data_IF_206720083485
#
_entry.id   IF_206720083485
#
_cell.length_a   1.000
_cell.length_b   1.000
_cell.length_c   1.000
_cell.angle_alpha   90.00
_cell.angle_beta   90.00
_cell.angle_gamma   90.00
#
_symmetry.space_group_name_H-M   'P 1'
#
loop_
_entity.id
_entity.type
_entity.pdbx_description
1 polymer ?
#
# COMPACT_ATOMS: atom_id res chain seq x y z
N UNK A 1 -7.08 21.25 -14.08
CA UNK A 1 -8.35 20.63 -14.57
C UNK A 1 -8.31 19.16 -14.25
N UNK A 2 -8.91 18.85 -13.17
CA UNK A 2 -8.32 17.22 -13.05
C UNK A 2 -9.52 16.53 -14.35
N UNK A 3 -9.14 15.37 -14.63
CA UNK A 3 -10.45 14.30 -15.45
C UNK A 3 -11.38 14.48 -14.77
N UNK A 4 -11.46 14.43 -13.34
CA UNK A 4 -12.93 14.33 -12.99
C UNK A 4 -13.93 15.26 -12.90
N UNK A 5 -13.62 16.56 -13.72
CA UNK A 5 -14.34 17.84 -13.64
C UNK A 5 -15.02 17.87 -14.78
N UNK A 6 -14.99 17.06 -15.89
CA UNK A 6 -15.72 17.10 -16.91
C UNK A 6 -16.98 16.79 -16.86
N UNK A 7 -17.50 15.94 -16.37
CA UNK A 7 -18.98 15.15 -15.98
C UNK A 7 -19.17 14.29 -14.88
N UNK A 8 -20.35 14.58 -14.61
CA UNK A 8 -20.84 13.91 -13.34
C UNK A 8 -20.62 12.50 -13.58
N UNK A 9 -21.20 11.82 -15.18
CA UNK A 9 -21.25 10.73 -15.65
C UNK A 9 -19.74 9.83 -15.63
N UNK A 10 -19.29 10.93 -16.36
CA UNK A 10 -17.44 10.58 -16.23
C UNK A 10 -16.90 9.90 -14.85
N UNK A 11 -17.34 10.67 -13.98
CA UNK A 11 -16.90 10.66 -12.36
C UNK A 11 -17.39 9.38 -12.21
N UNK A 12 -18.41 8.77 -12.36
CA UNK A 12 -18.67 7.39 -12.51
C UNK A 12 -18.12 6.13 -12.87
N UNK A 13 -18.05 6.85 -14.32
CA UNK A 13 -16.80 5.60 -15.22
C UNK A 13 -15.60 5.64 -14.49
N UNK A 14 -15.09 6.60 -14.20
CA UNK A 14 -13.68 6.92 -13.97
C UNK A 14 -13.12 5.89 -12.67
N UNK A 15 -14.05 6.37 -11.67
CA UNK A 15 -14.08 5.41 -10.71
C UNK A 15 -14.09 3.90 -10.52
N UNK A 16 -15.01 3.58 -11.62
CA UNK A 16 -14.98 2.27 -11.67
C UNK A 16 -13.87 1.66 -12.79
N UNK A 17 -13.04 2.47 -13.66
CA UNK A 17 -11.87 1.87 -14.02
C UNK A 17 -10.67 1.88 -13.26
N UNK A 18 -10.39 3.45 -12.15
CA UNK A 18 -9.91 3.11 -11.53
C UNK A 18 -10.11 1.77 -10.20
N UNK A 19 -10.84 1.25 -9.88
CA UNK A 19 -11.04 0.02 -9.20
C UNK A 19 -10.75 -1.30 -9.45
N UNK A 20 -10.95 -0.83 -11.09
CA UNK A 20 -10.56 -2.59 -11.84
C UNK A 20 -8.91 -1.97 -12.20
N UNK A 21 -8.61 -1.10 -12.69
CA UNK A 21 -7.09 -1.12 -12.95
C UNK A 21 -6.33 -0.88 -11.57
N UNK A 22 -6.98 -0.85 -10.23
CA UNK A 22 -5.76 -1.43 -9.25
C UNK A 22 -6.17 -2.53 -8.97
N UNK A 23 -7.42 -3.33 -9.15
CA UNK A 23 -7.12 -4.59 -8.91
C UNK A 23 -7.20 -5.79 -9.59
N UNK A 24 -6.56 -5.25 -10.93
CA UNK A 24 -6.17 -6.02 -11.74
C UNK A 24 -4.78 -5.43 -12.16
N UNK A 25 -3.98 -4.60 -11.35
CA UNK A 25 -2.64 -4.27 -11.61
C UNK A 25 -1.56 -5.64 -11.63
N UNK A 26 -0.58 -5.60 -12.40
CA UNK A 26 0.32 -6.40 -11.99
C UNK A 26 1.45 -6.24 -10.49
N UNK A 27 0.90 -5.42 -10.40
CA UNK A 27 1.38 -5.03 -9.15
C UNK A 27 0.99 -4.62 -7.73
N UNK A 28 1.59 -5.22 -6.80
CA UNK A 28 1.07 -5.15 -5.18
C UNK A 28 0.84 -3.55 -5.14
N UNK A 29 -0.45 -3.58 -4.71
CA UNK A 29 -1.38 -2.34 -4.08
C UNK A 29 -2.08 -2.89 -2.52
N UNK A 30 -1.67 -1.69 -2.16
CA UNK A 30 -2.26 -1.77 -0.17
C UNK A 30 -2.46 -0.72 -0.07
N UNK A 31 -3.88 -0.27 0.84
CA UNK A 31 -4.13 1.38 1.36
C UNK A 31 -4.17 1.07 2.69
N UNK A 32 -3.80 1.84 3.44
CA UNK A 32 -4.16 1.82 4.99
C UNK A 32 -4.59 3.10 5.52
N UNK A 33 -4.74 3.24 6.81
CA UNK A 33 -5.29 4.57 6.84
C UNK A 33 -3.83 5.07 7.56
N UNK A 34 -4.17 6.20 7.84
CA UNK A 34 -2.90 7.18 8.15
C UNK A 34 -3.35 7.55 9.84
N UNK A 35 -3.55 6.24 11.01
CA UNK A 35 -4.30 6.56 12.21
C UNK A 35 -2.41 5.10 12.93
N UNK A 36 -2.67 5.57 14.19
CA UNK A 36 -1.63 4.09 14.49
C UNK A 36 -2.00 3.18 14.01
N UNK A 37 -0.80 2.31 14.24
CA UNK A 37 -0.84 0.99 13.72
C UNK A 37 -0.96 0.82 12.20
N UNK A 38 -1.55 1.91 11.77
CA UNK A 38 -1.45 2.02 9.55
C UNK A 38 -2.19 0.98 9.42
N UNK A 39 -3.80 0.26 9.55
CA UNK A 39 -4.38 -0.61 9.53
C UNK A 39 -4.36 -0.48 8.21
N UNK A 40 -4.59 -1.90 7.60
CA UNK A 40 -4.67 -1.97 6.31
C UNK A 40 -6.25 -1.83 6.15
N UNK A 41 -6.88 -1.02 4.84
CA UNK A 41 -8.09 -1.34 4.34
C UNK A 41 -8.42 -2.14 2.86
N UNK A 42 -7.56 -2.03 2.22
CA UNK A 42 -7.47 -2.33 0.61
C UNK A 42 -6.60 -3.30 0.97
N UNK A 43 -6.40 -4.37 -0.01
CA UNK A 43 -5.26 -4.93 -1.05
C UNK A 43 -5.55 -5.57 -2.15
N UNK A 44 -4.97 -5.53 -3.49
CA UNK A 44 -5.23 -6.03 -4.49
C UNK A 44 -5.39 -7.61 -4.68
N UNK A 45 -5.53 -7.99 -5.73
CA UNK A 45 -5.40 -9.39 -5.95
C UNK A 45 -4.24 -9.80 -6.09
N UNK A 46 -2.87 -9.22 -6.44
CA UNK A 46 -1.66 -9.18 -7.10
C UNK A 46 -0.81 -9.31 -5.73
N UNK A 47 -1.77 -8.42 -4.79
CA UNK A 47 -0.89 -8.79 -3.58
C UNK A 47 -1.57 -9.81 -2.73
N UNK A 48 -2.55 -10.26 -2.92
CA UNK A 48 -2.62 -11.60 -2.12
C UNK A 48 -2.22 -13.14 -2.90
N UNK A 49 -2.21 -12.76 -4.35
CA UNK A 49 -1.57 -13.75 -5.02
C UNK A 49 -0.23 -14.14 -4.35
N UNK A 50 1.08 -12.72 -4.68
CA UNK A 50 1.72 -12.95 -4.67
C UNK A 50 2.30 -13.44 -2.61
N UNK A 51 1.96 -12.72 -1.68
CA UNK A 51 1.95 -12.72 -0.40
C UNK A 51 1.39 -14.29 0.61
N UNK A 52 0.56 -14.44 -0.13
CA UNK A 52 -0.24 -15.52 0.45
C UNK A 52 -1.65 -15.23 1.02
N UNK A 53 -1.43 -14.30 1.88
CA UNK A 53 -2.69 -13.21 2.47
C UNK A 53 -3.72 -13.32 2.08
N UNK A 54 -4.87 -13.56 2.00
CA UNK A 54 -6.03 -13.09 1.87
C UNK A 54 -6.67 -11.72 2.18
N UNK A 55 -7.22 -11.22 1.14
CA UNK A 55 -7.87 -10.12 1.78
C UNK A 55 -8.83 -9.63 3.13
N UNK A 56 -9.22 -10.81 3.62
CA UNK A 56 -10.43 -11.09 4.80
C UNK A 56 -8.66 -11.47 5.82
N UNK A 57 -7.85 -12.31 5.98
CA UNK A 57 -6.90 -12.25 6.29
C UNK A 57 -6.01 -10.94 6.76
N UNK A 58 -5.65 -9.27 6.05
CA UNK A 58 -5.12 -8.91 5.98
C UNK A 58 -5.83 -7.43 6.98
N UNK A 59 -7.16 -6.96 5.79
CA UNK A 59 -7.79 -5.97 6.20
C UNK A 59 -7.81 -5.89 7.69
N UNK A 60 -7.65 -4.87 8.12
CA UNK A 60 -7.78 -4.22 10.18
C UNK A 60 -6.08 -4.39 10.34
N UNK A 61 -5.40 -5.11 9.77
CA UNK A 61 -3.78 -5.33 10.82
C UNK A 61 -3.24 -4.66 10.31
N UNK A 62 -2.25 -4.31 10.94
CA UNK A 62 -1.07 -3.88 10.29
C UNK A 62 0.07 -4.35 9.16
N UNK A 63 0.63 -3.83 8.50
CA UNK A 63 1.31 -4.17 7.35
C UNK A 63 2.84 -4.78 8.19
N UNK A 64 2.98 -4.82 9.29
CA UNK A 64 4.06 -5.40 9.92
C UNK A 64 3.95 -6.71 9.95
N UNK A 65 3.23 -6.91 9.68
CA UNK A 65 2.64 -8.54 9.55
C UNK A 65 3.50 -9.60 8.69
N UNK A 66 3.91 -8.75 7.62
CA UNK A 66 5.28 -8.66 6.53
C UNK A 66 6.50 -8.27 6.75
N UNK A 67 7.04 -7.84 8.07
CA UNK A 67 7.97 -7.50 8.56
C UNK A 67 8.92 -9.16 9.26
N UNK A 68 10.02 -9.09 8.95
CA UNK A 68 10.36 -10.93 9.92
C UNK A 68 12.08 -10.25 10.48
N UNK A 69 12.96 -11.52 10.56
CA UNK A 69 14.06 -11.21 11.25
C UNK A 69 15.24 -10.60 10.29
N UNK A 70 14.89 -10.64 9.06
CA UNK A 70 16.08 -9.79 8.13
C UNK A 70 15.56 -8.53 7.98
N UNK A 71 14.36 -8.21 7.97
CA UNK A 71 13.64 -6.57 7.68
C UNK A 71 14.66 -5.65 8.60
N UNK A 72 15.55 -4.90 8.14
CA UNK A 72 16.33 -3.64 8.35
C UNK A 72 15.69 -2.78 9.52
N UNK A 73 16.21 -2.75 10.97
CA UNK A 73 15.30 -1.53 11.87
C UNK A 73 15.36 -0.35 11.40
N UNK A 74 16.88 0.10 10.53
CA UNK A 74 17.51 1.50 10.39
C UNK A 74 16.66 1.27 9.15
N UNK A 75 15.47 0.85 8.24
CA UNK A 75 14.61 1.40 7.25
C UNK A 75 13.74 1.43 7.47
N UNK A 76 12.80 1.24 8.52
CA UNK A 76 11.72 0.80 9.24
C UNK A 76 11.78 2.10 10.32
N UNK A 77 12.58 2.55 10.87
CA UNK A 77 12.46 3.95 11.09
C UNK A 77 12.51 5.16 10.00
N UNK A 78 13.07 4.97 9.38
CA UNK A 78 13.12 5.45 7.71
C UNK A 78 11.75 5.85 8.07
N UNK A 79 10.95 4.57 7.10
CA UNK A 79 9.52 4.48 6.89
C UNK A 79 8.61 5.20 7.53
N UNK A 80 9.05 4.95 9.29
CA UNK A 80 7.58 5.24 10.30
C UNK A 80 8.18 7.18 10.37
N UNK A 81 9.64 7.27 10.24
CA UNK A 81 8.94 8.46 10.58
C UNK A 81 8.43 9.83 9.11
N UNK A 82 8.98 9.04 7.83
CA UNK A 82 8.22 9.47 6.83
C UNK A 82 6.42 9.12 7.14
N UNK A 83 6.18 8.34 7.39
CA UNK A 83 4.87 8.20 8.11
C UNK A 83 3.91 9.30 8.51
N UNK A 84 4.75 9.41 10.01
CA UNK A 84 4.44 10.31 10.73
C UNK A 84 4.23 11.90 10.59
N UNK A 85 5.19 12.33 9.59
CA UNK A 85 5.24 13.85 8.89
C UNK A 85 4.62 13.40 7.78
N UNK A 86 3.60 12.52 7.28
CA UNK A 86 2.79 12.42 6.07
C UNK A 86 4.23 12.97 4.60
N UNK A 87 4.42 12.55 4.50
CA UNK A 87 5.72 12.06 3.65
C UNK A 87 5.50 10.88 2.76
N UNK A 88 6.34 11.28 1.52
CA UNK A 88 6.65 10.01 0.39
C UNK A 88 7.55 9.52 0.67
N UNK A 89 7.23 7.71 0.71
CA UNK A 89 8.83 7.16 1.45
C UNK A 89 8.77 6.77 -0.40
N UNK A 90 10.30 5.68 -0.22
CA UNK A 90 10.46 4.67 -1.47
C UNK A 90 11.58 3.61 -0.63
N UNK A 91 11.53 3.10 -1.01
CA UNK A 91 12.56 1.89 -0.15
C UNK A 91 12.23 0.20 -0.49
N UNK A 92 13.62 -0.67 0.07
CA UNK A 92 13.07 -1.74 -0.20
C UNK A 92 13.73 -2.68 0.78
N UNK A 93 13.08 -3.77 1.21
CA UNK A 93 13.35 -4.32 2.30
C UNK A 93 12.92 -6.11 2.41
N UNK A 94 13.64 -6.93 2.77
CA UNK A 94 13.05 -8.54 2.87
C UNK A 94 12.04 -8.50 3.64
N UNK A 95 10.43 -9.00 3.02
CA UNK A 95 9.98 -9.04 3.84
C UNK A 95 9.50 -10.63 3.42
N UNK A 96 8.11 -10.90 4.34
CA UNK A 96 8.00 -12.20 4.03
C UNK A 96 6.60 -12.71 3.62
N UNK A 97 6.14 -13.92 3.24
CA UNK A 97 5.24 -14.33 2.80
C UNK A 97 4.48 -15.21 4.14
N UNK A 98 3.22 -15.25 3.99
CA UNK A 98 2.28 -16.44 4.62
C UNK A 98 3.60 -17.25 5.52
N UNK A 99 3.83 -17.74 4.38
CA UNK A 99 4.67 -19.29 4.34
C UNK A 99 5.51 -18.97 4.90
N UNK A 100 6.26 -18.11 5.44
CA UNK A 100 7.39 -17.75 5.81
C UNK A 100 8.43 -17.68 4.88
N UNK A 101 8.79 -17.81 3.39
CA UNK A 101 9.39 -17.53 2.50
C UNK A 101 9.98 -15.81 2.79
N UNK A 102 11.27 -15.53 2.49
CA UNK A 102 11.64 -14.34 2.12
C UNK A 102 11.62 -13.64 0.78
N UNK A 103 10.77 -12.46 0.35
CA UNK A 103 11.29 -11.83 -0.30
C UNK A 103 11.99 -10.13 -0.43
N UNK A 104 12.42 -9.93 -1.57
CA UNK A 104 12.68 -8.27 -1.44
C UNK A 104 11.70 -7.89 -1.94
N UNK A 105 11.38 -6.56 -1.43
CA UNK A 105 10.14 -5.60 -1.66
C UNK A 105 10.83 -4.10 -2.19
N UNK A 106 10.03 -3.88 -3.40
CA UNK A 106 10.25 -2.37 -3.20
C UNK A 106 9.15 -1.58 -2.85
N UNK A 107 9.21 -0.78 -2.58
CA UNK A 107 7.39 0.28 -2.07
C UNK A 107 7.91 1.31 -2.50
N UNK A 108 6.76 2.51 -2.83
CA UNK A 108 6.58 3.62 -2.82
C UNK A 108 5.08 3.84 -2.30
N UNK A 109 5.59 4.72 -1.33
CA UNK A 109 4.48 5.03 -0.20
C UNK A 109 3.61 6.48 -0.52
N UNK A 110 2.69 6.55 -0.86
CA UNK A 110 2.28 8.43 -1.47
C UNK A 110 1.13 8.22 -0.21
N UNK A 111 1.22 9.60 0.65
CA UNK A 111 0.28 9.54 1.14
C UNK A 111 -1.05 10.36 0.41
N UNK A 112 -2.20 9.52 0.94
CA UNK A 112 -3.57 10.63 0.54
C UNK A 112 -4.35 10.89 1.19
N UNK A 113 -4.68 13.02 0.87
CA UNK A 113 -5.06 13.43 1.59
C UNK A 113 -6.06 13.61 1.43
N UNK A 114 -7.12 13.98 2.88
CA UNK A 114 -8.34 14.72 2.56
C UNK A 114 -9.00 15.58 1.92
N UNK A 115 -10.15 16.24 1.86
CA UNK A 115 -10.49 17.80 1.46
C UNK A 115 -10.21 18.64 2.12
N UNK A 116 -9.76 18.55 3.29
CA UNK A 116 -9.02 19.27 4.72
C UNK A 116 -7.83 19.32 4.32
N UNK A 117 -7.19 18.83 3.14
CA UNK A 117 -5.49 19.01 3.47
C UNK A 117 -4.90 18.36 4.64
N UNK A 118 -5.36 17.35 4.76
CA UNK A 118 -4.87 15.88 6.12
C UNK A 118 -4.77 14.89 5.85
N UNK A 119 -3.38 14.35 5.65
CA UNK A 119 -3.92 12.37 5.30
C UNK A 119 -4.39 11.59 6.10
N UNK A 120 -5.49 11.01 5.31
CA UNK A 120 -6.44 10.65 5.82
C UNK A 120 -5.85 8.83 5.26
N UNK A 121 -5.06 8.39 4.56
CA UNK A 121 -4.43 7.06 4.45
C UNK A 121 -3.37 6.91 3.37
N UNK A 122 -2.43 5.94 3.36
CA UNK A 122 -1.11 5.95 2.81
C UNK A 122 -2.02 4.81 1.48
N UNK A 123 -1.36 4.92 0.35
CA UNK A 123 -1.37 3.96 -0.73
C UNK A 123 -0.08 3.36 -0.90
N UNK A 124 0.28 2.16 -0.84
CA UNK A 124 1.49 1.66 -1.32
C UNK A 124 1.86 1.05 -2.25
N UNK A 125 2.45 1.30 -3.19
CA UNK A 125 2.75 0.63 -4.49
C UNK A 125 4.08 -0.40 -4.34
N UNK A 126 3.53 -1.93 -4.66
CA UNK A 126 4.51 -2.52 -4.06
C UNK A 126 5.36 -3.41 -5.37
N UNK A 127 6.14 -4.11 -5.17
CA UNK A 127 6.74 -5.13 -6.20
C UNK A 127 7.93 -5.94 -6.02
N UNK A 128 8.09 -7.32 -6.06
CA UNK A 128 9.44 -8.26 -6.22
C UNK A 128 10.22 -7.73 -6.78
N UNK A 129 11.80 -7.42 -5.90
CA UNK A 129 12.80 -7.25 -6.88
C UNK A 129 13.72 -7.89 -6.55
N UNK A 130 13.16 -9.35 -5.43
CA UNK A 130 14.35 -10.21 -5.51
C UNK A 130 15.50 -10.94 -6.77
N UNK A 131 16.14 -10.99 -6.49
CA UNK A 131 17.69 -11.10 -7.56
C UNK A 131 18.17 -12.61 -7.75
#
# INVERSE_FOLDING_TARGET
>A
MSIFDYDPNFQSLMIRMLENAIEHSFHEIMITKAEPGYPVVYVNKAFSQFTGYSSEEIVGKSPAILQGPKTEPALLDRLNQALSEGRLFHGEAINYRKDGSEFVMEWKIVPIKNDKEVTSHYLALQRDVTK
#
